data_IF_453706914786
#
_entry.id   IF_453706914786
#
_cell.length_a   1.000
_cell.length_b   1.000
_cell.length_c   1.000
_cell.angle_alpha   90.00
_cell.angle_beta   90.00
_cell.angle_gamma   90.00
#
_symmetry.space_group_name_H-M   'P 1'
#
loop_
_entity.id
_entity.type
_entity.pdbx_description
1 polymer ?
#
# COMPACT_ATOMS: atom_id res chain seq x y z
N UNK A 1 0.08 25.60 14.27
CA UNK A 1 -1.57 25.65 14.99
C UNK A 1 -1.95 24.72 13.98
N UNK A 2 -2.74 23.86 14.70
CA UNK A 2 -3.50 22.89 14.57
C UNK A 2 -5.20 23.35 14.92
N UNK A 3 -5.58 23.69 13.39
CA UNK A 3 -6.77 23.77 13.24
C UNK A 3 -7.59 22.48 13.89
N UNK A 4 -8.08 22.97 14.74
CA UNK A 4 -8.94 21.72 15.26
C UNK A 4 -10.74 22.24 14.46
N UNK A 5 -10.59 21.49 13.01
CA UNK A 5 -11.68 21.65 12.79
C UNK A 5 -13.00 20.93 13.40
N UNK A 6 -13.73 21.72 13.68
CA UNK A 6 -15.02 21.30 14.45
C UNK A 6 -15.70 21.01 13.74
N UNK A 7 -15.91 19.48 13.87
CA UNK A 7 -16.87 19.05 12.68
C UNK A 7 -18.75 18.86 13.03
N UNK A 8 -19.04 19.47 11.89
CA UNK A 8 -20.59 19.67 12.32
C UNK A 8 -21.32 18.40 11.55
N UNK A 9 -21.87 17.74 12.79
CA UNK A 9 -22.54 16.49 12.15
C UNK A 9 -23.99 16.83 10.98
N UNK A 10 -24.57 17.83 11.54
CA UNK A 10 -25.60 18.13 10.76
C UNK A 10 -25.52 18.42 9.10
N UNK A 11 -24.51 18.47 8.52
CA UNK A 11 -23.99 18.73 7.06
C UNK A 11 -23.90 17.48 6.32
N UNK A 12 -23.79 15.89 7.13
CA UNK A 12 -24.63 14.96 6.31
C UNK A 12 -25.95 15.29 5.84
N UNK A 13 -25.89 15.74 5.14
CA UNK A 13 -26.87 15.91 3.81
C UNK A 13 -27.45 15.10 3.08
N UNK A 14 -28.05 13.72 3.19
CA UNK A 14 -28.71 12.52 2.77
C UNK A 14 -30.04 13.79 2.74
N UNK A 15 -30.06 14.35 1.59
CA UNK A 15 -31.14 15.04 0.77
C UNK A 15 -32.46 13.75 0.79
N UNK A 16 -33.50 14.51 1.45
CA UNK A 16 -34.85 13.59 1.97
C UNK A 16 -35.21 13.88 0.48
N UNK A 17 -35.84 12.66 -0.38
CA UNK A 17 -36.88 12.96 -1.66
C UNK A 17 -37.86 12.94 -0.84
N UNK A 18 -38.93 13.86 -0.80
CA UNK A 18 -40.03 13.63 -0.23
C UNK A 18 -40.74 12.46 -1.01
N UNK A 19 -41.62 11.85 -0.20
CA UNK A 19 -42.52 10.40 -0.64
C UNK A 19 -41.65 9.23 -0.69
N UNK A 20 -40.43 9.02 -0.92
CA UNK A 20 -39.42 7.87 -1.39
C UNK A 20 -39.88 7.19 0.61
N UNK A 21 -40.76 5.95 0.39
CA UNK A 21 -40.36 4.68 1.75
C UNK A 21 -39.20 4.60 1.85
N UNK A 22 -38.69 4.94 3.12
CA UNK A 22 -37.61 4.78 3.72
C UNK A 22 -37.04 2.65 3.41
N UNK A 23 -36.35 2.43 3.26
CA UNK A 23 -35.94 1.33 3.00
C UNK A 23 -35.14 0.96 4.28
N UNK A 24 -35.79 1.45 5.38
CA UNK A 24 -35.17 0.96 6.89
C UNK A 24 -34.45 -0.47 6.77
N UNK A 25 -34.72 -1.96 6.19
CA UNK A 25 -34.42 -2.49 6.17
C UNK A 25 -32.63 -2.63 5.17
N UNK A 26 -32.44 -1.95 4.37
CA UNK A 26 -31.23 -1.49 3.99
C UNK A 26 -29.94 -0.71 4.45
N UNK A 27 -30.47 0.64 5.29
CA UNK A 27 -30.14 1.19 5.97
C UNK A 27 -29.49 0.69 7.69
N UNK A 28 -30.40 0.03 8.05
CA UNK A 28 -30.58 -1.19 9.07
C UNK A 28 -28.70 -2.42 8.64
N UNK A 29 -29.06 -2.68 7.56
CA UNK A 29 -28.00 -3.54 6.67
C UNK A 29 -26.51 -2.84 6.85
N UNK A 30 -26.48 -1.55 5.97
CA UNK A 30 -25.23 -0.85 5.75
C UNK A 30 -25.00 -0.33 7.45
N UNK A 31 -25.65 -0.06 8.14
CA UNK A 31 -25.10 0.45 9.50
C UNK A 31 -24.18 -0.95 10.19
N UNK A 32 -25.12 -2.61 9.80
CA UNK A 32 -24.69 -3.31 10.45
C UNK A 32 -22.87 -3.99 9.63
N UNK A 33 -22.89 -3.51 8.51
CA UNK A 33 -21.65 -3.62 7.56
C UNK A 33 -20.20 -3.06 8.65
N UNK A 34 -21.24 -1.62 8.09
CA UNK A 34 -20.22 -0.44 9.01
C UNK A 34 -19.47 -0.31 9.99
N UNK A 35 -20.74 -0.91 10.62
CA UNK A 35 -20.23 -0.94 12.57
C UNK A 35 -19.51 -2.59 12.22
N UNK A 36 -19.77 -3.54 11.59
CA UNK A 36 -18.67 -4.79 11.62
C UNK A 36 -16.77 -4.50 11.36
N UNK A 37 -17.01 -3.42 9.69
CA UNK A 37 -15.55 -3.06 9.58
C UNK A 37 -15.00 -1.91 11.01
N UNK A 38 -15.81 -1.44 11.23
CA UNK A 38 -15.16 -0.71 12.58
C UNK A 38 -14.91 -1.39 13.43
N UNK A 39 -15.57 -2.18 14.21
CA UNK A 39 -14.75 -3.52 14.85
C UNK A 39 -13.57 -4.06 14.43
N UNK A 40 -13.51 -4.28 13.65
CA UNK A 40 -12.60 -4.78 12.68
C UNK A 40 -11.41 -3.78 12.69
N UNK A 41 -11.24 -2.82 12.27
CA UNK A 41 -10.19 -1.76 12.55
C UNK A 41 -9.96 -1.31 13.82
N UNK A 42 -10.57 -1.12 15.16
CA UNK A 42 -10.56 -1.29 16.54
C UNK A 42 -9.40 -2.34 17.06
N UNK A 43 -9.07 -3.54 16.11
CA UNK A 43 -8.34 -4.39 16.14
C UNK A 43 -7.39 -4.81 15.64
N UNK A 44 -6.93 -3.89 14.81
CA UNK A 44 -6.27 -3.50 13.57
C UNK A 44 -4.51 -3.11 14.62
N UNK A 45 -3.48 -3.91 14.71
CA UNK A 45 -2.20 -2.89 15.01
C UNK A 45 -2.22 -1.69 14.75
N UNK A 46 -1.28 -1.12 15.34
CA UNK A 46 -1.33 0.53 14.72
C UNK A 46 -0.37 1.22 13.49
N UNK A 47 0.27 -0.10 13.48
CA UNK A 47 0.86 0.07 11.96
C UNK A 47 -0.28 -0.40 10.73
N UNK A 48 -0.98 -1.41 10.86
CA UNK A 48 -2.04 -1.95 9.74
C UNK A 48 -2.69 -0.55 9.71
N UNK A 49 -3.23 0.26 11.01
CA UNK A 49 -3.96 0.62 10.86
C UNK A 49 -3.48 2.45 10.00
N UNK A 50 -2.12 2.73 10.44
CA UNK A 50 -1.91 4.00 9.11
C UNK A 50 -1.63 3.42 7.99
N UNK A 51 -1.67 2.05 7.46
CA UNK A 51 -1.71 1.73 6.49
C UNK A 51 -3.20 1.95 5.82
N UNK A 52 -3.95 2.20 5.92
CA UNK A 52 -5.18 2.55 5.89
C UNK A 52 -5.74 4.03 5.93
N UNK A 53 -4.96 4.56 7.02
CA UNK A 53 -5.20 6.38 7.03
C UNK A 53 -6.17 6.73 6.32
N UNK A 54 -5.53 7.04 5.19
CA UNK A 54 -5.87 7.88 3.69
C UNK A 54 -7.55 7.54 3.39
N UNK A 55 -7.90 6.21 3.90
CA UNK A 55 -9.10 5.77 3.10
C UNK A 55 -10.53 6.13 4.72
N UNK A 56 -9.99 6.95 5.08
CA UNK A 56 -10.66 7.01 6.69
C UNK A 56 -10.57 8.74 6.44
N UNK A 57 -11.57 9.05 6.96
CA UNK A 57 -12.28 10.49 7.25
C UNK A 57 -11.41 11.12 8.29
N UNK A 58 -10.77 12.47 8.35
CA UNK A 58 -9.95 13.15 9.20
C UNK A 58 -11.25 13.08 10.93
N UNK A 59 -9.79 12.71 11.68
CA UNK A 59 -10.10 12.33 13.05
C UNK A 59 -10.79 10.75 13.16
N UNK A 60 -11.08 9.98 12.22
CA UNK A 60 -11.78 8.64 12.32
C UNK A 60 -10.54 7.77 13.26
N UNK A 61 -9.27 8.00 12.85
CA UNK A 61 -8.00 7.41 12.63
C UNK A 61 -7.98 7.37 14.78
N UNK A 62 -8.05 8.71 15.05
CA UNK A 62 -7.90 8.70 16.25
C UNK A 62 -8.86 8.15 17.68
N UNK A 63 -10.33 8.48 16.69
CA UNK A 63 -11.63 7.42 17.38
C UNK A 63 -11.16 6.42 17.71
N UNK A 64 -10.91 5.37 16.35
CA UNK A 64 -10.96 3.92 16.52
C UNK A 64 -9.35 3.74 17.32
N UNK A 65 -8.30 4.60 17.68
CA UNK A 65 -7.46 4.80 18.47
C UNK A 65 -7.95 4.60 19.88
N UNK A 66 -9.05 5.34 20.28
CA UNK A 66 -9.32 5.85 21.63
C UNK A 66 -10.46 3.95 21.42
N UNK A 67 -10.91 3.76 21.03
CA UNK A 67 -12.20 2.25 21.25
C UNK A 67 -10.51 1.22 21.24
N UNK A 68 -9.79 1.15 20.46
CA UNK A 68 -8.75 0.17 20.56
C UNK A 68 -8.33 0.36 21.58
N UNK A 69 -7.86 1.23 22.55
CA UNK A 69 -7.32 1.35 23.88
C UNK A 69 -8.35 0.79 25.29
N UNK A 70 -9.66 0.80 24.57
CA UNK A 70 -10.29 0.48 25.75
C UNK A 70 -10.65 -1.43 25.91
N UNK A 71 -11.11 -1.46 26.93
CA UNK A 71 -11.32 -3.27 27.06
C UNK A 71 -12.98 -3.29 26.13
N UNK A 72 -12.65 -4.68 25.27
CA UNK A 72 -13.73 -4.89 24.79
C UNK A 72 -15.33 -5.33 25.31
N UNK A 73 -15.51 -6.06 26.96
CA UNK A 73 -16.64 -5.58 27.57
C UNK A 73 -17.40 -3.85 27.98
N UNK A 74 -16.20 -3.15 28.10
CA UNK A 74 -16.73 -1.62 28.34
C UNK A 74 -17.40 -1.09 27.34
N UNK A 75 -18.63 -1.02 27.86
CA UNK A 75 -19.86 0.04 26.97
C UNK A 75 -19.46 1.36 26.33
N UNK A 76 -18.23 2.40 27.13
CA UNK A 76 -17.85 3.21 26.63
C UNK A 76 -17.22 2.88 24.98
N UNK A 77 -16.31 1.47 25.19
CA UNK A 77 -15.67 0.96 23.78
C UNK A 77 -17.00 0.93 22.47
N UNK A 78 -17.99 0.40 23.24
CA UNK A 78 -19.40 0.32 21.75
C UNK A 78 -19.37 1.55 21.49
N UNK A 79 -19.86 2.49 22.50
CA UNK A 79 -20.36 4.03 22.24
C UNK A 79 -19.09 4.48 20.99
N UNK A 80 -17.94 4.23 21.24
CA UNK A 80 -16.98 4.85 20.50
C UNK A 80 -16.76 4.23 19.37
N UNK A 81 -17.19 3.26 19.07
CA UNK A 81 -17.37 2.39 18.03
C UNK A 81 -18.66 2.69 17.06
N UNK A 82 -19.68 3.20 17.76
CA UNK A 82 -20.84 3.32 16.84
C UNK A 82 -20.66 5.26 16.71
N UNK A 83 -19.72 5.78 17.16
CA UNK A 83 -19.37 7.16 16.86
C UNK A 83 -18.61 7.34 15.64
N UNK A 84 -17.74 6.00 15.62
CA UNK A 84 -16.64 6.01 14.26
C UNK A 84 -17.67 5.70 13.22
N UNK A 85 -18.62 4.96 13.46
CA UNK A 85 -19.24 4.01 12.38
C UNK A 85 -20.11 5.08 11.60
N UNK A 86 -20.99 6.01 12.36
CA UNK A 86 -21.60 7.17 12.17
C UNK A 86 -20.64 8.19 11.60
N UNK A 87 -19.34 8.68 11.98
CA UNK A 87 -18.53 9.41 10.99
C UNK A 87 -18.50 8.89 9.71
N UNK A 88 -18.16 7.82 9.46
CA UNK A 88 -17.66 7.10 8.01
C UNK A 88 -18.95 6.99 7.33
N UNK A 89 -20.44 6.91 7.77
CA UNK A 89 -21.30 6.97 7.41
C UNK A 89 -21.82 8.09 6.16
N UNK A 90 -21.31 8.19 4.66
CA UNK A 90 -21.85 9.36 4.03
C UNK A 90 -20.54 9.87 3.69
N UNK A 91 -19.58 9.72 4.30
CA UNK A 91 -18.30 10.48 4.26
C UNK A 91 -17.34 9.21 3.58
N UNK A 92 -17.31 8.03 3.64
CA UNK A 92 -16.50 7.04 3.20
C UNK A 92 -17.27 6.21 2.04
N UNK A 93 -16.99 6.44 0.62
CA UNK A 93 -17.77 5.95 -0.73
C UNK A 93 -17.51 4.59 -0.90
N UNK A 94 -18.44 3.92 -1.19
CA UNK A 94 -18.27 2.37 -1.73
C UNK A 94 -16.99 1.75 -2.17
N UNK A 95 -16.20 2.11 -2.89
CA UNK A 95 -14.93 1.74 -3.19
C UNK A 95 -13.88 1.69 -1.81
N UNK A 96 -14.03 2.67 -1.31
CA UNK A 96 -13.48 3.09 -0.07
C UNK A 96 -13.91 2.22 1.07
N UNK A 97 -14.83 1.80 1.28
CA UNK A 97 -15.34 0.61 2.17
C UNK A 97 -14.99 -0.77 1.66
N UNK A 98 -15.28 -1.25 0.44
CA UNK A 98 -14.44 -2.14 0.17
C UNK A 98 -12.95 -2.84 0.03
N UNK A 99 -12.31 -1.73 -0.12
CA UNK A 99 -10.82 -1.52 0.46
C UNK A 99 -10.14 -1.83 1.82
N UNK A 100 -11.12 -1.09 2.57
CA UNK A 100 -11.40 -1.61 4.12
C UNK A 100 -11.84 -2.78 4.59
N UNK A 101 -12.57 -3.32 4.11
CA UNK A 101 -13.39 -4.68 4.37
C UNK A 101 -12.21 -5.78 4.35
N UNK A 102 -11.34 -5.19 2.88
CA UNK A 102 -10.38 -6.19 2.16
C UNK A 102 -9.19 -6.23 3.36
N UNK A 103 -8.42 -5.24 3.94
CA UNK A 103 -7.64 -4.81 4.48
C UNK A 103 -7.81 -4.94 6.29
N UNK A 104 -9.45 -4.93 6.24
CA UNK A 104 -9.61 -5.64 7.63
C UNK A 104 -9.72 -7.22 7.73
N UNK A 105 -10.58 -7.84 6.34
CA UNK A 105 -10.23 -9.09 6.39
C UNK A 105 -8.65 -9.54 6.76
N UNK A 106 -8.01 -9.01 5.56
CA UNK A 106 -5.95 -9.79 5.71
C UNK A 106 -5.78 -9.44 7.10
N UNK A 107 -6.01 -8.03 8.06
CA UNK A 107 -5.47 -8.13 9.31
C UNK A 107 -6.24 -9.20 9.92
N UNK A 108 -7.35 -9.33 10.48
CA UNK A 108 -8.04 -10.62 11.00
C UNK A 108 -6.98 -12.49 10.27
N UNK A 109 -6.81 -12.42 9.09
CA UNK A 109 -6.04 -13.47 9.20
C UNK A 109 -4.66 -13.97 9.60
N UNK A 110 -4.23 -12.62 10.07
CA UNK A 110 -2.86 -12.09 10.73
C UNK A 110 -1.99 -11.99 9.17
N UNK A 111 -2.69 -12.09 8.35
CA UNK A 111 -1.56 -11.65 6.83
C UNK A 111 -0.52 -11.26 6.32
N UNK A 112 -0.22 -9.50 7.11
CA UNK A 112 0.56 -8.85 6.90
C UNK A 112 -0.08 -7.88 6.99
N UNK A 113 0.58 -6.36 6.25
CA UNK A 113 -0.08 -5.17 6.57
C UNK A 113 -0.81 -4.86 5.21
N UNK A 114 -1.20 -4.27 5.21
CA UNK A 114 -2.73 -4.29 3.84
C UNK A 114 -1.96 -2.79 2.84
N UNK A 115 -1.74 -3.34 1.47
CA UNK A 115 -1.47 -2.51 0.76
C UNK A 115 -2.40 -2.00 -0.43
N UNK A 116 -2.63 -0.76 -0.69
CA UNK A 116 -3.46 0.05 -1.26
C UNK A 116 -2.98 -0.03 -2.95
N UNK A 117 -3.27 -1.19 -3.65
CA UNK A 117 -2.72 -1.86 -4.92
C UNK A 117 -2.27 -0.16 -6.05
N UNK A 118 -3.63 0.74 -5.64
CA UNK A 118 -4.07 2.08 -6.81
C UNK A 118 -2.90 2.73 -6.72
N UNK A 119 -2.36 2.79 -5.04
CA UNK A 119 -1.32 3.48 -4.40
C UNK A 119 0.12 3.13 -4.79
N UNK A 120 0.17 2.03 -4.51
CA UNK A 120 1.39 1.14 -5.00
C UNK A 120 2.00 0.95 -6.33
N UNK A 121 0.61 1.42 -7.54
CA UNK A 121 0.55 1.05 -8.94
C UNK A 121 1.05 2.70 -9.15
N UNK A 122 0.13 3.68 -8.47
CA UNK A 122 0.76 5.17 -9.05
C UNK A 122 1.99 5.67 -8.87
N UNK A 123 2.85 4.83 -7.47
CA UNK A 123 4.38 5.04 -6.88
C UNK A 123 5.65 4.71 -7.96
N UNK A 124 5.03 3.42 -8.42
CA UNK A 124 5.68 2.66 -9.32
C UNK A 124 5.82 3.05 -10.10
N UNK A 125 4.65 3.63 -11.09
CA UNK A 125 4.64 4.03 -12.41
C UNK A 125 5.33 5.59 -12.40
N UNK A 126 5.22 6.19 -11.41
CA UNK A 126 6.00 7.68 -11.15
C UNK A 126 7.31 7.58 -10.90
N UNK A 127 7.30 6.40 -10.06
CA UNK A 127 9.49 5.80 -9.83
C UNK A 127 9.73 5.87 -11.47
N UNK A 128 9.19 4.56 -11.70
CA UNK A 128 9.79 4.67 -13.51
C UNK A 128 9.86 5.84 -14.33
N UNK A 129 8.79 6.33 -14.56
CA UNK A 129 8.57 7.80 -15.10
C UNK A 129 10.06 8.81 -15.23
N UNK A 130 9.99 9.15 -13.65
CA UNK A 130 11.28 10.31 -13.22
C UNK A 130 12.09 9.68 -13.34
N UNK A 131 12.56 7.77 -13.56
CA UNK A 131 14.06 7.62 -13.99
C UNK A 131 14.33 7.55 -15.44
N UNK A 132 13.59 7.39 -15.58
CA UNK A 132 13.15 7.64 -17.57
C UNK A 132 13.56 8.84 -17.80
N UNK A 133 13.10 10.34 -17.34
CA UNK A 133 13.15 11.30 -17.66
C UNK A 133 11.77 11.66 -18.01
N UNK A 134 10.76 10.89 -18.48
CA UNK A 134 9.69 11.02 -19.23
C UNK A 134 8.42 12.63 -18.50
N UNK A 135 9.15 13.78 -18.98
CA UNK A 135 8.75 15.12 -18.65
C UNK A 135 7.20 14.69 -18.67
N UNK A 136 6.44 14.28 -18.75
CA UNK A 136 4.65 14.03 -18.60
C UNK A 136 5.04 13.48 -17.26
N UNK A 137 4.97 12.89 -16.37
CA UNK A 137 5.40 12.29 -15.27
C UNK A 137 6.06 13.48 -14.47
N UNK A 138 7.21 13.96 -14.90
CA UNK A 138 7.93 14.67 -14.11
C UNK A 138 6.54 16.53 -13.84
N UNK A 139 6.13 16.78 -15.05
CA UNK A 139 5.73 17.94 -15.11
C UNK A 139 3.92 17.59 -14.40
N UNK A 140 3.69 16.17 -14.12
CA UNK A 140 2.74 15.59 -12.91
C UNK A 140 3.21 15.79 -11.56
N UNK A 141 4.26 15.42 -11.25
CA UNK A 141 4.63 14.62 -9.91
C UNK A 141 4.99 16.27 -9.30
N UNK A 142 5.60 17.20 -10.30
CA UNK A 142 5.98 18.64 -9.35
C UNK A 142 5.13 19.62 -9.78
N UNK A 143 3.94 19.53 -10.33
CA UNK A 143 2.66 20.27 -10.43
C UNK A 143 2.14 20.44 -9.38
N UNK A 144 2.12 19.07 -8.31
CA UNK A 144 1.52 19.41 -6.81
C UNK A 144 1.91 20.18 -6.10
N UNK A 145 1.04 21.10 -5.11
CA UNK A 145 1.51 21.76 -4.05
C UNK A 145 2.23 21.18 -3.21
N UNK A 146 3.66 21.95 -3.06
CA UNK A 146 5.07 21.95 -1.75
C UNK A 146 4.20 21.05 -0.69
N UNK A 147 2.47 21.79 -0.02
CA UNK A 147 2.69 20.74 1.14
C UNK A 147 1.95 19.46 0.82
N UNK A 148 1.83 18.82 0.05
CA UNK A 148 1.28 17.60 -0.49
C UNK A 148 2.41 16.27 -0.19
N UNK A 149 3.63 16.60 -1.09
CA UNK A 149 5.05 16.33 -1.01
C UNK A 149 6.14 16.24 -0.46
N UNK A 150 7.19 15.50 -0.77
CA UNK A 150 8.52 15.77 -0.63
C UNK A 150 8.77 16.90 -0.75
N UNK A 151 9.81 17.63 -0.68
CA UNK A 151 10.74 18.99 -1.32
C UNK A 151 11.03 18.34 -2.72
N UNK A 152 10.42 19.12 -3.51
CA UNK A 152 11.01 18.98 -4.86
C UNK A 152 12.87 19.26 -5.62
N UNK A 153 13.14 19.62 -4.46
CA UNK A 153 15.09 19.32 -4.21
C UNK A 153 15.40 18.27 -3.63
N UNK A 154 15.00 17.77 -2.33
CA UNK A 154 15.26 16.26 -2.47
C UNK A 154 14.77 14.92 -3.16
N UNK A 155 13.87 15.37 -3.91
CA UNK A 155 13.27 14.25 -4.62
C UNK A 155 14.10 14.76 -6.01
N UNK A 156 14.49 15.39 -6.68
CA UNK A 156 15.44 15.35 -7.39
C UNK A 156 16.81 15.13 -7.15
N UNK A 157 17.35 14.94 -6.33
CA UNK A 157 18.57 15.01 -5.59
C UNK A 157 18.73 13.13 -6.01
N UNK A 158 17.67 12.54 -5.39
CA UNK A 158 17.57 11.43 -5.09
C UNK A 158 16.65 10.20 -6.36
N UNK A 159 16.35 11.00 -7.40
CA UNK A 159 16.45 10.58 -9.02
C UNK A 159 17.71 10.35 -9.78
N UNK A 160 18.61 11.36 -9.17
CA UNK A 160 20.20 11.82 -9.62
C UNK A 160 20.91 10.64 -9.24
N UNK A 161 20.56 10.44 -7.75
CA UNK A 161 21.38 9.53 -7.49
C UNK A 161 21.04 8.22 -7.54
N UNK A 162 19.94 7.84 -7.92
CA UNK A 162 19.20 6.26 -8.29
C UNK A 162 20.19 5.84 -9.65
N UNK A 163 19.66 7.21 -10.38
CA UNK A 163 20.63 6.90 -11.80
C UNK A 163 21.98 6.74 -12.37
N UNK A 164 22.50 7.53 -11.68
CA UNK A 164 23.82 7.09 -11.46
C UNK A 164 24.20 5.90 -10.78
N UNK A 165 23.62 5.19 -9.76
CA UNK A 165 23.72 3.70 -9.21
C UNK A 165 23.21 2.96 -9.68
N UNK A 166 22.25 2.86 -10.92
CA UNK A 166 22.23 2.24 -11.93
C UNK A 166 22.85 1.85 -13.27
N UNK A 167 23.49 3.54 -13.53
CA UNK A 167 24.91 3.69 -14.32
C UNK A 167 25.83 2.49 -14.24
N UNK A 168 26.23 3.20 -12.61
CA UNK A 168 27.64 2.50 -12.45
C UNK A 168 27.35 0.86 -11.47
N UNK A 169 26.14 0.18 -11.82
CA UNK A 169 25.70 -1.35 -11.62
C UNK A 169 25.99 -1.87 -12.81
N UNK A 170 25.25 -1.02 -14.46
CA UNK A 170 25.24 -1.33 -15.17
C UNK A 170 26.81 -1.33 -16.47
N UNK A 171 27.56 -0.71 -15.75
CA UNK A 171 28.65 -0.57 -16.25
C UNK A 171 29.93 -1.44 -15.36
N UNK A 172 29.39 -2.27 -14.14
CA UNK A 172 30.01 -3.14 -13.60
C UNK A 172 30.18 -4.52 -13.90
N UNK A 173 28.59 -4.45 -14.71
CA UNK A 173 28.12 -5.69 -14.86
C UNK A 173 28.59 -5.94 -16.30
N UNK A 174 29.04 -5.06 -17.30
CA UNK A 174 29.83 -4.92 -18.50
C UNK A 174 31.05 -5.00 -18.33
N UNK A 175 31.77 -5.65 -17.25
CA UNK A 175 33.44 -5.72 -16.76
C UNK A 175 33.67 -7.39 -17.84
N UNK A 176 34.64 -7.28 -18.63
CA UNK A 176 35.06 -8.48 -19.56
C UNK A 176 35.33 -9.71 -18.50
N UNK A 177 34.35 -10.71 -18.53
CA UNK A 177 34.30 -12.23 -18.30
C UNK A 177 36.00 -12.54 -18.98
N UNK A 178 37.46 -11.61 -18.31
CA UNK A 178 38.29 -12.29 -18.95
C UNK A 178 38.90 -13.37 -17.61
N UNK A 179 38.62 -15.10 -17.99
CA UNK A 179 40.11 -15.98 -18.20
C UNK A 179 39.85 -16.17 -16.79
N UNK A 180 39.35 -17.39 -16.19
CA UNK A 180 39.85 -18.62 -15.18
C UNK A 180 39.58 -19.47 -15.92
N UNK A 181 40.29 -20.15 -16.74
CA UNK A 181 40.48 -21.16 -16.94
C UNK A 181 41.68 -22.24 -16.31
N UNK A 182 41.05 -22.19 -15.24
CA UNK A 182 41.67 -23.27 -14.31
C UNK A 182 41.27 -24.73 -14.57
N UNK A 183 42.39 -24.79 -15.48
CA UNK A 183 42.86 -26.79 -15.43
C UNK A 183 43.43 -27.44 -14.35
N UNK A 184 41.88 -27.77 -14.13
CA UNK A 184 42.63 -29.03 -13.21
C UNK A 184 41.98 -30.80 -13.88
N UNK A 185 42.87 -31.45 -14.54
CA UNK A 185 43.08 -32.71 -15.13
C UNK A 185 42.83 -33.71 -13.62
N UNK A 186 41.68 -33.99 -13.30
CA UNK A 186 41.93 -35.73 -12.67
C UNK A 186 41.12 -36.72 -13.53
N UNK A 187 41.71 -38.01 -13.70
CA UNK A 187 41.31 -39.39 -14.65
C UNK A 187 40.56 -39.90 -13.36
N UNK A 188 39.46 -40.28 -13.72
CA UNK A 188 38.99 -41.72 -13.06
C UNK A 188 37.94 -42.20 -13.93
N UNK A 189 38.73 -43.55 -14.68
CA UNK A 189 37.75 -44.74 -15.02
C UNK A 189 37.40 -45.18 -14.15
N UNK A 190 35.57 -45.79 -14.22
CA UNK A 190 35.21 -46.37 -13.22
C UNK A 190 34.06 -46.99 -13.46
N UNK A 191 33.90 -48.42 -13.87
CA UNK A 191 32.44 -48.86 -14.03
C UNK A 191 31.77 -49.14 -12.80
N UNK A 192 30.28 -48.93 -12.93
CA UNK A 192 29.45 -49.38 -11.54
C UNK A 192 28.00 -48.63 -12.00
N UNK A 193 27.34 -49.15 -12.75
CA UNK A 193 26.03 -49.07 -12.77
C UNK A 193 25.40 -50.27 -11.77
N UNK A 194 25.55 -49.74 -10.50
CA UNK A 194 25.46 -49.74 -8.87
C UNK A 194 24.33 -48.72 -8.18
N UNK A 195 23.13 -47.99 -8.25
CA UNK A 195 22.50 -47.75 -6.93
C UNK A 195 22.63 -46.49 -6.56
N UNK A 196 22.01 -45.96 -8.23
CA UNK A 196 21.17 -44.42 -7.47
C UNK A 196 20.34 -44.43 -6.85
N UNK A 197 19.38 -45.28 -6.30
CA UNK A 197 18.65 -45.26 -4.76
C UNK A 197 18.82 -44.91 -3.58
N UNK A 198 20.64 -45.41 -3.20
CA UNK A 198 21.34 -45.09 -1.66
C UNK A 198 21.71 -43.96 -1.74
N UNK A 199 22.10 -42.99 -2.95
CA UNK A 199 22.43 -41.85 -3.28
C UNK A 199 21.44 -40.44 -2.95
N UNK A 200 20.32 -40.84 -3.81
CA UNK A 200 18.95 -40.16 -3.23
C UNK A 200 18.59 -40.51 -1.70
N UNK A 201 18.56 -41.24 -0.91
CA UNK A 201 18.38 -41.74 0.46
C UNK A 201 19.05 -40.72 1.02
N UNK A 202 20.34 -40.67 0.83
CA UNK A 202 21.62 -39.94 1.85
C UNK A 202 21.80 -38.98 1.18
N UNK A 203 21.21 -38.08 0.40
CA UNK A 203 20.98 -36.89 0.14
C UNK A 203 19.53 -36.48 1.39
N UNK A 204 18.58 -37.29 1.05
CA UNK A 204 17.39 -36.85 1.59
C UNK A 204 17.69 -36.76 3.72
N UNK A 205 18.43 -37.87 4.13
CA UNK A 205 19.07 -37.44 5.32
C UNK A 205 19.97 -36.39 5.73
N UNK A 206 21.04 -35.77 4.85
CA UNK A 206 21.60 -35.29 5.23
C UNK A 206 20.98 -33.19 5.31
N UNK A 207 19.33 -33.57 4.92
CA UNK A 207 18.30 -32.28 4.78
C UNK A 207 18.00 -31.72 5.78
N UNK A 208 17.74 -33.29 6.48
CA UNK A 208 17.15 -32.79 8.04
C UNK A 208 18.17 -32.72 9.21
N UNK A 209 19.91 -32.89 8.71
CA UNK A 209 20.59 -32.70 10.39
C UNK A 209 21.44 -31.23 10.15
N UNK A 210 21.41 -30.02 10.32
CA UNK A 210 21.93 -28.72 10.00
C UNK A 210 21.32 -28.03 8.69
N UNK A 211 20.94 -26.86 9.06
CA UNK A 211 20.56 -25.75 8.57
C UNK A 211 21.64 -25.14 8.99
N UNK A 212 22.77 -25.33 9.11
CA UNK A 212 24.06 -24.05 9.40
C UNK A 212 23.60 -23.60 7.97
N UNK A 213 23.28 -22.11 8.35
CA UNK A 213 24.10 -20.66 7.89
C UNK A 213 25.13 -21.11 6.76
N UNK A 214 24.96 -21.38 5.58
CA UNK A 214 26.03 -21.13 4.55
C UNK A 214 25.75 -19.64 4.42
N UNK A 215 26.08 -18.86 4.68
CA UNK A 215 26.50 -17.01 4.54
C UNK A 215 27.09 -17.35 3.46
N UNK A 216 26.83 -18.26 2.53
CA UNK A 216 27.72 -18.25 1.26
C UNK A 216 27.14 -16.55 0.54
N UNK A 217 28.39 -16.25 0.36
CA UNK A 217 28.44 -14.28 0.35
C UNK A 217 27.37 -13.91 -0.53
N UNK A 218 26.59 -13.22 0.54
CA UNK A 218 25.52 -12.54 0.13
C UNK A 218 25.97 -11.29 -0.53
N UNK A 219 26.65 -11.21 -1.45
CA UNK A 219 26.88 -10.43 -2.60
C UNK A 219 26.06 -8.70 -2.25
N UNK A 220 26.56 -7.99 -1.06
CA UNK A 220 25.63 -6.88 -0.83
C UNK A 220 24.80 -6.14 -1.69
N UNK A 221 23.44 -6.66 -1.03
CA UNK A 221 22.97 -6.02 -1.96
C UNK A 221 22.68 -4.56 -2.98
N UNK A 222 22.54 -4.42 -4.25
CA UNK A 222 23.17 -3.28 -5.26
C UNK A 222 22.84 -2.26 -4.44
N UNK A 223 23.03 -1.27 -4.43
CA UNK A 223 23.16 0.17 -3.64
C UNK A 223 21.57 0.86 -4.39
N UNK A 224 21.63 0.39 -5.65
CA UNK A 224 20.52 1.05 -6.09
C UNK A 224 19.30 0.69 -5.53
N UNK A 225 19.15 -0.59 -5.10
CA UNK A 225 17.69 -1.39 -4.65
C UNK A 225 17.72 -0.25 -3.31
N UNK A 226 18.37 -0.07 -2.20
CA UNK A 226 18.24 0.98 -1.30
C UNK A 226 17.65 2.18 -1.76
N UNK A 227 18.14 2.78 -2.23
CA UNK A 227 17.62 3.88 -3.25
C UNK A 227 16.43 3.90 -3.70
N UNK A 228 15.97 3.02 -4.69
CA UNK A 228 14.65 2.74 -4.90
C UNK A 228 13.60 2.54 -4.18
N UNK A 229 14.41 1.65 -2.80
CA UNK A 229 13.10 1.71 -1.71
C UNK A 229 13.17 3.21 -0.68
N UNK A 230 14.08 4.10 -1.34
CA UNK A 230 13.85 5.47 -0.34
C UNK A 230 13.08 6.72 -1.31
N UNK A 231 13.21 6.48 -2.32
CA UNK A 231 12.29 6.74 -3.29
C UNK A 231 10.65 6.81 -3.52
N UNK A 232 10.81 5.37 -3.46
CA UNK A 232 9.38 4.68 -3.16
C UNK A 232 8.54 5.47 -2.09
N UNK A 233 9.38 5.43 -1.13
CA UNK A 233 9.08 6.07 0.54
C UNK A 233 8.64 7.38 0.40
N UNK A 234 9.64 8.17 -0.68
CA UNK A 234 9.07 9.77 -0.69
C UNK A 234 8.01 10.06 -1.47
N UNK A 235 7.67 9.31 -2.63
CA UNK A 235 6.54 8.77 -3.19
C UNK A 235 5.05 8.74 -2.88
N UNK A 236 5.43 7.73 -1.77
CA UNK A 236 3.89 7.36 -0.95
C UNK A 236 3.38 8.50 -0.52
N UNK A 237 3.77 9.30 -0.01
CA UNK A 237 2.57 10.10 0.78
C UNK A 237 2.03 10.93 -0.29
N UNK A 238 2.62 11.59 -1.23
CA UNK A 238 2.37 11.96 -2.54
C UNK A 238 0.90 11.74 -3.37
N UNK A 239 1.07 9.91 -3.42
CA UNK A 239 0.26 9.38 -3.98
C UNK A 239 -0.79 8.71 -3.64
N UNK A 240 -0.72 8.49 -1.82
CA UNK A 240 -1.94 8.50 -0.87
C UNK A 240 -3.12 9.64 -0.94
N UNK A 241 -2.37 10.69 -0.99
CA UNK A 241 -3.30 12.18 -1.43
C UNK A 241 -4.04 12.09 -2.94
N UNK A 242 -2.90 11.70 -4.03
CA UNK A 242 -3.77 11.67 -5.57
C UNK A 242 -4.85 10.89 -5.45
N UNK A 243 -4.67 9.65 -4.85
CA UNK A 243 -5.28 8.44 -5.18
C UNK A 243 -6.80 8.94 -4.16
N UNK A 244 -6.51 9.57 -2.81
CA UNK A 244 -7.40 9.96 -2.15
C UNK A 244 -8.48 11.23 -2.83
N UNK A 245 -7.62 12.03 -3.61
CA UNK A 245 -8.78 13.32 -4.80
C UNK A 245 -9.48 12.92 -5.58
N UNK A 246 -8.32 11.83 -6.23
CA UNK A 246 -9.57 10.92 -7.13
C UNK A 246 -10.21 10.27 -6.93
N UNK A 247 -10.35 9.43 -5.84
CA UNK A 247 -11.54 8.77 -4.94
C UNK A 247 -12.44 9.94 -4.50
N UNK A 248 -12.39 11.09 -4.08
CA UNK A 248 -13.49 12.13 -4.14
C UNK A 248 -13.80 12.53 -4.84
N UNK A 249 -13.40 13.00 -5.88
CA UNK A 249 -14.19 13.40 -7.13
C UNK A 249 -14.62 12.34 -8.26
N UNK A 250 -14.41 11.29 -8.09
CA UNK A 250 -14.99 9.84 -8.72
C UNK A 250 -16.18 9.70 -7.89
N UNK A 251 -16.66 10.14 -6.59
CA UNK A 251 -17.69 9.88 -5.62
C UNK A 251 -18.98 11.14 -5.25
N UNK A 252 -17.92 12.13 -6.03
CA UNK A 252 -19.54 13.33 -6.03
C UNK A 252 -19.89 13.43 -7.48
N UNK A 253 -19.73 12.29 -8.90
CA UNK A 253 -20.86 12.11 -9.60
C UNK A 253 -21.07 13.31 -10.66
N UNK A 254 -20.35 14.41 -10.77
CA UNK A 254 -20.51 15.60 -11.78
C UNK A 254 -21.10 14.40 -13.18
N UNK A 255 -22.03 13.75 -12.87
CA UNK A 255 -22.72 13.66 -14.12
C UNK A 255 -23.31 15.19 -14.80
N UNK A 256 -22.09 15.71 -14.99
CA UNK A 256 -22.47 16.98 -16.12
C UNK A 256 -22.57 16.47 -17.60
N UNK A 257 -24.36 15.88 -17.23
CA UNK A 257 -24.79 16.00 -18.64
C UNK A 257 -24.46 17.12 -19.51
N UNK A 258 -23.90 16.64 -20.53
CA UNK A 258 -23.27 17.81 -21.62
C UNK A 258 -24.87 17.73 -21.95
N UNK A 259 -25.31 19.22 -21.74
CA UNK A 259 -26.49 19.75 -22.29
C UNK A 259 -25.95 20.78 -23.52
N UNK A 260 -25.80 19.56 -24.39
CA UNK A 260 -25.47 19.64 -25.79
C UNK A 260 -26.63 20.03 -26.38
N UNK A 261 -26.68 21.51 -26.23
CA UNK A 261 -28.14 22.31 -27.02
C UNK A 261 -27.89 22.80 -28.18
N UNK A 262 -28.31 21.43 -28.60
CA UNK A 262 -28.56 21.64 -30.20
C UNK A 262 -29.60 22.67 -30.59
N UNK A 263 -29.56 23.63 -30.73
CA UNK A 263 -30.30 24.51 -31.70
C UNK A 263 -29.84 25.71 -32.13
N UNK A 264 -29.55 25.33 -33.50
CA UNK A 264 -30.52 25.33 -34.83
C UNK A 264 -30.47 26.45 -35.57
#
# INVERSE_FOLDING_TARGET
MVVQAMYNFTDSKEERVPGQRRNRGFQKKQERNLMSTVVGLANMSPKQLAAVAHLLPPGTVEAIGIAARLPRANQGRKRQEQLVAKMMRGQVGEGARAKLEAAVALAEDNAGVWDDGDVSGRVLAWREGLLAGDEAVVAEVYGYPRSWGPDHQQLRAAVRACQQALEEEASATSGPAATTISSSSAAAEGQGEEDLTAVLAEAAARSRRGSSSSSGGAAAPPKSRALLKSLTKMLKPLAMRVVAEADAKGASGEDSDEEEEVEA
#
